data_IF_654283251072
#
_entry.id   IF_654283251072
#
_cell.length_a   1.000
_cell.length_b   1.000
_cell.length_c   1.000
_cell.angle_alpha   90.00
_cell.angle_beta   90.00
_cell.angle_gamma   90.00
#
_symmetry.space_group_name_H-M   'P 1'
#
loop_
_entity.id
_entity.type
_entity.pdbx_description
1 polymer ?
#
# COMPACT_ATOMS: atom_id res chain seq x y z
N UNK A 1 5.00 51.96 -29.20
CA UNK A 1 5.43 52.15 -27.61
C UNK A 1 4.59 50.70 -27.45
N UNK A 2 4.53 48.67 -28.04
CA UNK A 2 4.16 48.08 -27.66
C UNK A 2 4.76 47.52 -26.35
N UNK A 3 3.95 47.79 -24.91
CA UNK A 3 4.88 46.98 -24.07
C UNK A 3 4.58 45.16 -24.03
N UNK A 4 5.47 44.47 -24.59
CA UNK A 4 5.69 42.61 -24.11
C UNK A 4 6.13 42.68 -22.75
N UNK A 5 5.20 42.19 -21.89
CA UNK A 5 5.49 41.67 -20.98
C UNK A 5 5.43 40.14 -20.74
N UNK A 6 6.80 40.04 -21.20
CA UNK A 6 7.17 38.24 -21.27
C UNK A 6 6.73 37.65 -19.69
N UNK A 7 5.30 36.88 -19.56
CA UNK A 7 5.19 36.39 -17.90
C UNK A 7 5.95 35.21 -18.24
N UNK A 8 7.23 35.28 -17.52
CA UNK A 8 7.92 33.89 -17.34
C UNK A 8 7.26 32.99 -16.20
N UNK A 9 6.38 31.84 -17.08
CA UNK A 9 6.31 30.55 -16.33
C UNK A 9 6.91 29.92 -15.61
N UNK A 10 6.47 30.83 -14.10
CA UNK A 10 7.19 29.95 -13.10
C UNK A 10 6.74 28.31 -13.15
N UNK A 11 7.96 27.28 -13.60
CA UNK A 11 7.56 25.86 -14.06
C UNK A 11 7.60 25.69 -12.50
N UNK A 12 6.72 25.07 -12.00
CA UNK A 12 6.22 24.34 -10.77
C UNK A 12 7.25 23.37 -10.52
N UNK A 13 8.23 23.14 -9.41
CA UNK A 13 8.90 22.21 -8.96
C UNK A 13 8.46 20.73 -9.01
N UNK A 14 9.18 19.81 -10.11
CA UNK A 14 9.04 18.67 -10.34
C UNK A 14 9.71 18.21 -9.21
N UNK A 15 8.91 17.70 -8.35
CA UNK A 15 9.20 16.59 -7.26
C UNK A 15 9.63 15.43 -7.29
N UNK A 16 11.16 15.04 -8.33
CA UNK A 16 11.74 14.07 -8.41
C UNK A 16 11.55 13.79 -7.28
N UNK A 17 10.82 12.63 -7.13
CA UNK A 17 11.12 11.38 -5.64
C UNK A 17 12.69 10.75 -6.20
N UNK A 18 13.57 11.46 -5.65
CA UNK A 18 14.88 10.63 -6.27
C UNK A 18 14.93 9.66 -5.09
N UNK A 19 15.25 8.07 -5.82
CA UNK A 19 15.51 7.48 -4.94
C UNK A 19 16.51 7.52 -3.74
N UNK A 20 16.03 6.88 -2.37
CA UNK A 20 17.21 7.74 -1.15
C UNK A 20 17.66 6.10 -0.72
N UNK A 21 18.79 6.86 -0.79
CA UNK A 21 19.82 5.06 -0.55
C UNK A 21 19.36 4.42 1.35
N UNK A 22 18.79 3.57 1.53
CA UNK A 22 18.88 3.34 2.73
C UNK A 22 19.96 2.35 3.09
N UNK A 23 20.82 2.50 4.30
CA UNK A 23 21.74 1.35 5.13
C UNK A 23 21.05 0.42 5.86
N UNK A 24 21.17 -1.00 5.43
CA UNK A 24 20.54 -1.55 6.69
C UNK A 24 22.22 -2.36 7.18
N UNK A 25 22.16 -3.01 8.39
CA UNK A 25 22.57 -4.17 8.63
C UNK A 25 22.41 -5.13 9.02
N UNK A 26 23.36 -6.29 8.57
CA UNK A 26 23.23 -7.37 8.41
C UNK A 26 23.94 -8.26 8.90
N UNK A 27 23.65 -9.43 9.76
CA UNK A 27 24.42 -10.64 10.10
C UNK A 27 25.45 -11.02 9.44
N UNK A 28 26.63 -11.45 9.84
CA UNK A 28 27.63 -12.00 9.16
C UNK A 28 27.93 -13.18 8.65
N UNK A 29 26.45 -14.10 9.31
CA UNK A 29 26.04 -15.50 8.89
C UNK A 29 25.01 -15.13 7.41
N UNK A 30 23.90 -14.30 7.68
CA UNK A 30 23.04 -14.10 6.74
C UNK A 30 23.74 -13.78 5.29
N UNK A 31 25.21 -12.99 5.27
CA UNK A 31 25.30 -12.45 4.05
C UNK A 31 25.26 -13.42 2.96
N UNK A 32 25.60 -14.71 2.96
CA UNK A 32 26.12 -15.55 1.88
C UNK A 32 24.96 -15.81 1.03
N UNK A 33 23.25 -15.66 2.06
CA UNK A 33 21.91 -16.11 1.40
C UNK A 33 21.68 -14.62 0.71
N UNK A 34 21.59 -13.63 1.41
CA UNK A 34 21.07 -12.07 1.26
C UNK A 34 21.91 -12.06 -0.73
N UNK A 35 23.23 -12.38 -0.66
CA UNK A 35 23.51 -12.33 -1.82
C UNK A 35 23.50 -13.30 -3.13
N UNK A 36 23.21 -14.16 -2.59
CA UNK A 36 22.57 -15.52 -3.43
C UNK A 36 20.98 -15.01 -3.81
N UNK A 37 20.14 -14.25 -2.73
CA UNK A 37 18.65 -14.45 -3.05
C UNK A 37 18.81 -12.73 -3.84
N UNK A 38 19.11 -12.20 -3.76
CA UNK A 38 19.76 -10.49 -4.70
C UNK A 38 20.37 -10.97 -5.85
N UNK A 39 21.37 -11.88 -6.10
CA UNK A 39 21.50 -12.26 -7.74
C UNK A 39 20.78 -13.15 -8.31
N UNK A 40 19.77 -13.77 -7.77
CA UNK A 40 18.59 -15.02 -8.27
C UNK A 40 17.32 -14.10 -8.38
N UNK A 41 16.64 -13.23 -7.90
CA UNK A 41 15.57 -12.47 -7.98
C UNK A 41 15.73 -11.40 -8.03
N UNK A 42 16.67 -10.88 -7.72
CA UNK A 42 17.29 -8.91 -8.10
C UNK A 42 17.91 -8.74 -9.41
N UNK A 43 18.69 -9.56 -9.86
CA UNK A 43 19.64 -9.92 -11.19
C UNK A 43 20.74 -8.85 -10.57
N UNK A 44 21.21 -9.49 -9.29
CA UNK A 44 22.49 -8.35 -8.29
C UNK A 44 22.39 -7.30 -7.84
N UNK A 45 20.72 -6.44 -8.31
CA UNK A 45 20.59 -5.18 -7.40
C UNK A 45 20.00 -5.38 -6.29
N UNK A 46 20.54 -5.29 -5.29
CA UNK A 46 19.86 -5.11 -3.57
C UNK A 46 18.69 -4.56 -3.90
N UNK A 47 18.24 -3.24 -4.31
CA UNK A 47 17.17 -2.55 -4.71
C UNK A 47 16.06 -2.81 -5.21
N UNK A 48 16.52 -3.66 -6.55
CA UNK A 48 15.44 -4.34 -7.23
C UNK A 48 14.66 -5.57 -6.60
N UNK A 49 15.96 -6.17 -6.09
CA UNK A 49 15.79 -7.34 -4.73
C UNK A 49 14.76 -6.50 -3.73
N UNK A 50 14.87 -5.45 -3.14
CA UNK A 50 14.13 -5.24 -1.82
C UNK A 50 12.78 -5.01 -2.31
N UNK A 51 12.82 -4.27 -3.34
CA UNK A 51 11.35 -3.41 -3.67
C UNK A 51 10.26 -4.86 -4.21
N UNK A 52 10.89 -5.49 -4.63
CA UNK A 52 10.27 -6.98 -5.31
C UNK A 52 9.85 -7.71 -3.37
N UNK A 53 10.75 -7.58 -2.69
CA UNK A 53 10.36 -8.38 -1.50
C UNK A 53 9.25 -7.66 -0.86
N UNK A 54 9.38 -6.14 -0.20
CA UNK A 54 8.21 -5.53 -0.01
C UNK A 54 7.05 -6.04 -0.60
N UNK A 55 6.81 -6.00 -1.71
CA UNK A 55 5.60 -5.93 -2.50
C UNK A 55 5.27 -7.11 -2.18
N UNK A 56 5.71 -8.20 -1.90
CA UNK A 56 5.34 -9.95 -1.62
C UNK A 56 4.90 -9.29 -0.07
N UNK A 57 5.72 -8.68 1.02
CA UNK A 57 5.16 -9.03 2.78
C UNK A 57 3.97 -7.85 2.49
N UNK A 58 4.06 -6.86 1.75
CA UNK A 58 3.21 -5.95 2.39
C UNK A 58 1.69 -6.52 1.62
N UNK A 59 1.25 -7.52 0.67
CA UNK A 59 0.53 -8.35 0.24
C UNK A 59 0.43 -9.05 1.36
N UNK A 60 0.99 -9.87 2.10
CA UNK A 60 1.07 -10.97 3.22
C UNK A 60 0.39 -10.62 4.42
N UNK A 61 0.80 -9.56 4.46
CA UNK A 61 0.23 -8.43 5.83
C UNK A 61 -0.72 -7.89 5.59
N UNK A 62 -1.69 -7.37 4.32
CA UNK A 62 -2.44 -6.96 3.88
C UNK A 62 -4.02 -8.51 3.93
N UNK A 63 -3.37 -9.46 3.08
CA UNK A 63 -4.07 -10.81 3.47
C UNK A 63 -4.18 -10.89 4.62
N UNK A 64 -3.68 -10.60 6.10
CA UNK A 64 -3.97 -11.16 7.35
C UNK A 64 -5.06 -10.50 7.81
N UNK A 65 -4.62 -9.30 7.88
CA UNK A 65 -5.76 -7.82 8.13
C UNK A 65 -7.02 -8.16 7.28
N UNK A 66 -7.08 -8.69 6.21
CA UNK A 66 -8.25 -9.15 5.68
C UNK A 66 -9.32 -9.91 6.15
N UNK A 67 -8.37 -11.09 6.12
CA UNK A 67 -8.88 -12.40 6.88
C UNK A 67 -9.55 -12.29 8.34
N UNK A 68 -8.84 -11.00 9.08
CA UNK A 68 -8.97 -11.03 10.80
C UNK A 68 -10.01 -10.04 10.54
N UNK A 69 -10.11 -9.31 10.13
CA UNK A 69 -11.33 -8.22 9.46
C UNK A 69 -12.84 -8.98 9.02
N UNK A 70 -12.46 -9.70 8.28
CA UNK A 70 -13.86 -10.82 7.60
C UNK A 70 -14.05 -11.48 8.81
N UNK A 71 -13.25 -12.42 9.85
CA UNK A 71 -13.91 -12.77 11.20
C UNK A 71 -14.30 -11.88 12.04
N UNK A 72 -13.87 -10.94 12.38
CA UNK A 72 -14.67 -10.29 13.15
C UNK A 72 -16.30 -9.71 12.57
N UNK A 73 -16.09 -8.97 11.33
CA UNK A 73 -17.16 -9.11 10.58
C UNK A 73 -18.33 -10.31 11.04
N UNK A 74 -18.25 -11.19 10.52
CA UNK A 74 -19.30 -12.52 10.75
C UNK A 74 -18.88 -13.01 12.03
N UNK A 75 -18.14 -12.75 12.56
CA UNK A 75 -18.88 -12.68 14.36
C UNK A 75 -19.67 -11.50 14.60
N UNK A 76 -19.65 -10.66 14.40
CA UNK A 76 -20.40 -9.36 14.70
C UNK A 76 -21.44 -9.33 13.92
N UNK A 77 -21.92 -9.99 12.72
CA UNK A 77 -22.93 -10.10 11.97
C UNK A 77 -24.04 -11.03 12.73
N UNK A 78 -23.36 -12.31 12.98
CA UNK A 78 -23.52 -13.58 13.97
C UNK A 78 -24.36 -13.05 15.06
N UNK A 79 -23.62 -12.37 15.43
CA UNK A 79 -24.57 -11.94 16.72
C UNK A 79 -25.43 -10.70 16.96
N UNK A 80 -25.79 -10.41 15.70
CA UNK A 80 -26.93 -9.39 15.35
C UNK A 80 -28.35 -10.30 14.73
N UNK A 81 -27.71 -11.58 14.42
CA UNK A 81 -28.59 -12.33 13.62
C UNK A 81 -28.98 -11.55 12.58
N UNK A 82 -27.95 -11.21 11.45
CA UNK A 82 -27.47 -10.74 10.42
C UNK A 82 -27.10 -11.92 9.49
N UNK A 83 -28.00 -12.62 8.90
CA UNK A 83 -27.18 -13.46 7.41
C UNK A 83 -26.06 -12.17 6.85
N UNK A 84 -25.00 -13.08 6.31
CA UNK A 84 -24.04 -12.18 5.45
C UNK A 84 -24.60 -12.17 4.46
N UNK A 85 -25.51 -12.56 3.87
CA UNK A 85 -25.82 -11.72 2.05
C UNK A 85 -26.91 -10.69 2.62
N UNK A 86 -27.20 -10.32 3.45
CA UNK A 86 -28.08 -9.02 3.93
C UNK A 86 -27.48 -8.05 4.45
N UNK A 87 -26.27 -7.75 4.16
CA UNK A 87 -24.91 -7.02 5.29
C UNK A 87 -25.22 -5.80 4.20
N UNK A 88 -24.89 -6.28 2.52
CA UNK A 88 -24.78 -5.23 1.94
C UNK A 88 -26.56 -4.01 2.07
N UNK A 89 -27.26 -4.90 1.91
CA UNK A 89 -28.53 -4.01 2.17
C UNK A 89 -28.96 -3.49 3.43
N UNK A 90 -28.48 -4.15 4.82
CA UNK A 90 -28.82 -3.12 6.10
C UNK A 90 -27.74 -1.53 5.51
N UNK A 91 -26.49 -2.07 5.12
CA UNK A 91 -25.61 -0.84 5.32
C UNK A 91 -26.14 0.25 4.20
N UNK A 92 -26.77 -0.50 2.73
CA UNK A 92 -27.65 0.70 2.09
C UNK A 92 -28.87 1.62 2.30
N UNK A 93 -29.68 0.91 3.21
CA UNK A 93 -30.95 1.25 4.40
C UNK A 93 -29.94 2.34 4.84
N UNK A 94 -28.34 2.14 5.97
CA UNK A 94 -28.09 3.02 6.74
C UNK A 94 -27.51 4.37 6.36
N UNK A 95 -27.00 4.47 5.07
CA UNK A 95 -26.57 5.03 4.52
C UNK A 95 -27.58 6.12 3.63
N UNK A 96 -28.61 5.57 3.28
CA UNK A 96 -29.75 6.11 2.88
C UNK A 96 -30.45 6.99 3.88
N UNK A 97 -30.55 6.58 5.05
CA UNK A 97 -31.10 7.29 6.75
C UNK A 97 -30.33 8.36 7.18
N UNK A 98 -29.05 8.51 6.52
CA UNK A 98 -28.09 9.61 6.81
C UNK A 98 -27.81 11.00 5.79
N UNK A 99 -28.28 10.20 4.83
CA UNK A 99 -28.23 11.29 3.13
C UNK A 99 -29.73 12.33 3.61
N UNK A 100 -30.64 12.17 4.38
CA UNK A 100 -31.80 12.88 4.61
C UNK A 100 -31.85 14.13 5.69
N UNK A 101 -30.75 14.30 5.81
CA UNK A 101 -30.89 15.36 7.61
C UNK A 101 -30.04 16.72 7.37
#
# INVERSE_FOLDING_TARGET
MGTDIGKSRRKAPRHHDKAQTLGFSVQAEDRPVLDELVDYFGDGNRSAYLRATYRVMKSIMLAEQLRDLQAYGQQRTAELGIEPADVPDRVREFLKGKGGA
#
